data_IF_664837813863
#
_entry.id   IF_664837813863
#
_cell.length_a   1.000
_cell.length_b   1.000
_cell.length_c   1.000
_cell.angle_alpha   90.00
_cell.angle_beta   90.00
_cell.angle_gamma   90.00
#
_symmetry.space_group_name_H-M   'P 1'
#
loop_
_entity.id
_entity.type
_entity.pdbx_description
1 polymer ?
#
# COMPACT_ATOMS: atom_id res chain seq x y z
N UNK A 1 -2.36 -8.32 -1.16
CA UNK A 1 -3.48 -7.64 -1.35
C UNK A 1 -4.32 -8.56 -1.26
N UNK A 2 -5.48 -8.07 -0.42
CA UNK A 2 -7.12 -7.96 0.11
C UNK A 2 -8.09 -7.35 -0.58
N UNK A 3 -9.09 -8.00 -1.96
CA UNK A 3 -9.89 -7.72 -2.17
C UNK A 3 -10.91 -7.93 -1.37
N UNK A 4 -11.74 -7.56 -0.99
CA UNK A 4 -12.93 -7.13 0.14
C UNK A 4 -14.19 -6.65 -0.94
N UNK A 5 -15.25 -7.17 -0.44
CA UNK A 5 -16.19 -6.51 -1.00
C UNK A 5 -17.03 -5.52 0.07
N UNK A 6 -17.21 -4.39 0.01
CA UNK A 6 -18.06 -3.44 1.33
C UNK A 6 -18.65 -4.18 2.16
N UNK A 7 -19.77 -4.93 2.24
CA UNK A 7 -20.46 -5.50 2.85
C UNK A 7 -19.95 -6.67 4.00
N UNK A 8 -18.67 -7.15 3.44
CA UNK A 8 -18.02 -8.21 3.83
C UNK A 8 -17.25 -7.78 4.89
N UNK A 9 -16.74 -6.07 4.91
CA UNK A 9 -15.80 -5.22 5.90
C UNK A 9 -16.31 -5.06 7.27
N UNK A 10 -17.48 -4.96 7.13
CA UNK A 10 -18.04 -4.63 8.47
C UNK A 10 -17.89 -5.42 9.37
N UNK A 11 -18.55 -6.90 9.11
CA UNK A 11 -18.42 -8.16 9.65
C UNK A 11 -16.93 -8.80 10.41
N UNK A 12 -16.34 -8.43 9.63
CA UNK A 12 -15.18 -8.73 9.39
C UNK A 12 -14.16 -7.74 10.41
N UNK A 13 -14.06 -6.66 10.61
CA UNK A 13 -13.77 -5.71 10.92
C UNK A 13 -14.16 -5.65 12.50
N UNK A 14 -15.40 -6.47 12.99
CA UNK A 14 -15.54 -6.50 14.21
C UNK A 14 -15.03 -7.33 14.94
N UNK A 15 -14.46 -8.46 13.84
CA UNK A 15 -13.56 -9.54 14.79
C UNK A 15 -12.50 -9.09 15.96
N UNK A 16 -13.34 -9.46 16.93
CA UNK A 16 -12.00 -8.66 18.04
C UNK A 16 -10.60 -9.29 17.92
N UNK A 17 -10.63 -10.45 17.97
CA UNK A 17 -9.87 -11.51 17.89
C UNK A 17 -8.56 -11.20 16.95
N UNK A 18 -8.72 -10.94 15.36
CA UNK A 18 -8.07 -10.41 13.99
C UNK A 18 -7.33 -8.84 14.87
N UNK A 19 -8.04 -8.09 15.53
CA UNK A 19 -8.39 -6.76 15.95
C UNK A 19 -7.37 -6.84 16.63
N UNK A 20 -7.34 -7.47 17.72
CA UNK A 20 -6.69 -7.69 19.21
C UNK A 20 -4.87 -8.44 18.57
N UNK A 21 -4.85 -8.79 17.83
CA UNK A 21 -3.66 -9.52 17.44
C UNK A 21 -2.85 -8.52 16.40
N UNK A 22 -3.37 -7.23 16.00
CA UNK A 22 -3.34 -5.99 14.92
C UNK A 22 -2.90 -7.13 13.74
N UNK A 23 -3.67 -7.88 13.37
CA UNK A 23 -3.86 -8.30 12.11
C UNK A 23 -4.32 -7.52 10.78
N UNK A 24 -5.17 -6.39 10.99
CA UNK A 24 -5.57 -5.68 9.91
C UNK A 24 -4.51 -4.30 9.47
N UNK A 25 -3.95 -3.73 10.44
CA UNK A 25 -2.67 -2.85 9.81
C UNK A 25 -1.62 -3.38 9.22
N UNK A 26 -1.50 -4.74 8.35
CA UNK A 26 -0.75 -5.33 7.44
C UNK A 26 -1.00 -5.38 6.08
N UNK A 27 -2.71 -5.19 6.02
CA UNK A 27 -2.89 -5.31 4.91
C UNK A 27 -3.38 -3.83 4.23
N UNK A 28 -3.26 -2.98 2.92
CA UNK A 28 -3.62 -2.12 2.43
C UNK A 28 -5.31 -2.16 1.72
N UNK A 29 -5.71 -0.85 2.10
CA UNK A 29 -7.21 -1.36 1.83
C UNK A 29 -7.14 0.19 0.40
N UNK A 30 -7.40 -0.06 -0.69
CA UNK A 30 -8.34 0.84 -1.61
C UNK A 30 -9.89 0.69 -2.07
N UNK A 31 -10.03 1.68 -1.39
CA UNK A 31 -11.44 2.28 -1.34
C UNK A 31 -11.86 3.80 -2.23
N UNK A 32 -11.52 3.56 -3.84
CA UNK A 32 -11.56 4.24 -4.75
C UNK A 32 -13.19 4.97 -4.77
N UNK A 33 -13.42 6.19 -4.93
CA UNK A 33 -14.63 6.32 -5.62
C UNK A 33 -15.78 6.14 -6.13
N UNK A 34 -16.77 5.83 -6.18
CA UNK A 34 -17.56 5.41 -7.31
C UNK A 34 -17.64 5.31 -8.52
N UNK A 35 -17.75 4.75 -9.70
CA UNK A 35 -17.12 4.98 -10.95
C UNK A 35 -18.51 5.59 -11.50
N UNK A 36 -18.17 6.67 -12.69
CA UNK A 36 -19.29 7.17 -13.21
C UNK A 36 -19.98 6.24 -14.60
N UNK A 37 -20.94 6.27 -14.79
CA UNK A 37 -21.37 5.82 -15.58
C UNK A 37 -20.50 5.25 -17.00
N UNK A 38 -20.00 3.94 -17.45
CA UNK A 38 -19.18 3.59 -18.59
C UNK A 38 -19.42 3.46 -19.23
N UNK A 39 -18.62 3.96 -20.67
CA UNK A 39 -19.27 4.09 -22.15
C UNK A 39 -18.12 2.66 -22.65
N UNK A 40 -18.80 1.77 -23.44
CA UNK A 40 -17.71 0.30 -23.67
C UNK A 40 -16.80 1.43 -24.71
N UNK A 41 -15.63 0.90 -24.79
CA UNK A 41 -13.97 1.02 -25.74
C UNK A 41 -13.60 -0.05 -25.47
N UNK A 42 -13.52 -0.44 -27.27
CA UNK A 42 -12.66 -1.68 -27.66
C UNK A 42 -11.38 -1.27 -27.04
N UNK A 43 -10.67 -2.25 -26.18
CA UNK A 43 -9.39 -2.41 -25.35
C UNK A 43 -8.68 -3.70 -25.60
N UNK A 44 -7.75 -3.26 -26.31
CA UNK A 44 -6.67 -4.29 -26.44
C UNK A 44 -4.79 -3.71 -25.57
N UNK A 45 -4.79 -5.01 -23.89
CA UNK A 45 -4.13 -5.04 -23.47
C UNK A 45 -2.35 -4.80 -24.59
N UNK A 46 -2.36 -5.37 -25.10
CA UNK A 46 -1.00 -5.41 -25.77
C UNK A 46 -0.96 -4.00 -26.96
N UNK A 47 -2.28 -3.46 -27.10
CA UNK A 47 -1.56 -2.36 -27.85
C UNK A 47 -1.25 -1.27 -27.39
N UNK A 48 -1.26 -1.39 -25.47
CA UNK A 48 -0.78 -0.08 -24.44
C UNK A 48 0.87 -0.95 -24.60
N UNK A 49 1.93 0.24 -24.32
CA UNK A 49 3.02 -0.16 -24.08
C UNK A 49 3.20 -0.28 -23.13
N UNK A 50 2.68 0.46 -22.14
CA UNK A 50 3.07 0.42 -20.64
C UNK A 50 2.60 -0.57 -20.17
N UNK A 51 1.38 -1.49 -20.48
CA UNK A 51 0.74 -2.98 -19.92
C UNK A 51 1.89 -3.80 -20.79
N UNK A 52 1.99 -3.55 -22.14
CA UNK A 52 3.25 -5.01 -22.63
C UNK A 52 4.16 -4.77 -21.57
N UNK A 53 5.19 -3.74 -21.65
CA UNK A 53 6.24 -3.54 -20.34
C UNK A 53 6.44 -3.83 -19.03
N UNK A 54 4.99 -3.37 -18.60
CA UNK A 54 4.79 -4.34 -17.53
C UNK A 54 4.73 -5.83 -16.95
N UNK A 55 3.90 -6.16 -17.94
CA UNK A 55 4.11 -7.78 -18.63
C UNK A 55 5.42 -8.52 -18.93
N UNK A 56 6.24 -7.85 -19.73
CA UNK A 56 7.67 -8.13 -20.22
C UNK A 56 8.45 -8.10 -18.90
N UNK A 57 8.89 -7.39 -17.72
CA UNK A 57 9.62 -6.91 -16.77
C UNK A 57 8.97 -8.30 -15.28
N UNK A 58 7.37 -8.33 -15.25
CA UNK A 58 6.67 -9.44 -15.21
C UNK A 58 7.15 -10.63 -15.16
N UNK A 59 7.42 -11.13 -16.58
CA UNK A 59 8.30 -12.30 -16.90
C UNK A 59 9.80 -12.80 -16.14
N UNK A 60 10.19 -11.51 -16.66
CA UNK A 60 12.09 -11.13 -16.60
C UNK A 60 11.69 -11.42 -14.69
N UNK A 61 11.30 -11.09 -14.07
CA UNK A 61 11.54 -11.48 -12.84
C UNK A 61 10.67 -12.61 -12.37
N UNK A 62 10.07 -13.41 -12.78
CA UNK A 62 9.33 -14.44 -12.04
C UNK A 62 10.21 -15.98 -13.16
N UNK A 63 10.82 -15.59 -14.26
CA UNK A 63 12.08 -15.97 -14.26
C UNK A 63 13.33 -16.26 -13.99
N UNK A 64 13.27 -15.54 -12.90
CA UNK A 64 14.91 -15.32 -11.85
C UNK A 64 14.64 -16.71 -10.82
N UNK A 65 15.74 -17.34 -10.97
CA UNK A 65 15.70 -18.74 -10.03
C UNK A 65 15.73 -17.95 -8.77
N UNK A 66 14.93 -18.36 -8.04
CA UNK A 66 15.17 -17.84 -6.55
C UNK A 66 16.40 -19.01 -5.87
N UNK A 67 16.73 -18.62 -4.85
CA UNK A 67 17.34 -18.65 -4.02
C UNK A 67 16.76 -20.38 -3.06
N UNK A 68 17.28 -20.65 -3.11
CA UNK A 68 16.82 -21.68 -1.83
C UNK A 68 16.79 -21.40 -0.16
N UNK A 69 17.15 -20.18 0.10
CA UNK A 69 17.60 -19.29 1.38
C UNK A 69 17.61 -18.37 0.90
N UNK A 70 16.86 -17.54 1.70
CA UNK A 70 16.87 -15.79 1.80
C UNK A 70 17.24 -15.01 2.46
N UNK A 71 18.73 -15.59 3.08
CA UNK A 71 20.13 -15.25 3.95
C UNK A 71 20.90 -14.17 3.26
N UNK A 72 20.88 -14.43 2.00
CA UNK A 72 21.76 -13.43 0.92
C UNK A 72 21.33 -12.58 0.18
N UNK A 73 19.73 -12.40 0.42
CA UNK A 73 19.07 -10.93 -0.42
C UNK A 73 19.60 -9.80 0.10
N UNK A 74 19.76 -9.26 -0.74
CA UNK A 74 20.25 -7.64 -1.15
C UNK A 74 19.33 -7.22 -0.47
N UNK A 75 20.22 -6.32 0.97
CA UNK A 75 19.11 -5.22 1.59
C UNK A 75 19.40 -4.05 0.91
N UNK A 76 17.82 -3.41 0.75
CA UNK A 76 17.47 -2.56 0.02
C UNK A 76 17.45 -1.07 1.09
N UNK A 77 18.56 -0.79 1.55
CA UNK A 77 18.82 0.57 2.31
C UNK A 77 18.18 2.12 1.53
N UNK A 78 17.48 2.63 2.58
CA UNK A 78 17.03 3.89 2.30
C UNK A 78 18.32 5.36 1.92
N UNK A 79 18.41 5.77 1.07
CA UNK A 79 19.08 7.18 0.75
C UNK A 79 18.81 7.92 1.86
N UNK A 80 20.02 9.31 2.44
CA UNK A 80 19.79 9.86 3.20
C UNK A 80 18.53 10.94 2.97
N UNK A 81 17.97 11.28 1.31
CA UNK A 81 17.04 12.02 1.19
C UNK A 81 15.61 10.69 1.42
N UNK A 82 15.69 9.58 0.99
CA UNK A 82 14.51 8.81 1.00
C UNK A 82 14.34 8.74 2.76
N UNK A 83 15.76 8.47 3.18
CA UNK A 83 15.45 9.04 5.38
C UNK A 83 14.59 9.84 5.44
N UNK A 84 15.01 11.11 4.71
CA UNK A 84 14.22 12.33 5.32
C UNK A 84 12.72 12.09 5.05
N UNK A 85 12.04 11.88 3.88
CA UNK A 85 10.80 11.89 3.49
C UNK A 85 10.03 10.82 4.42
N UNK A 86 10.67 9.82 4.69
CA UNK A 86 9.73 8.57 5.56
C UNK A 86 10.31 9.16 6.98
N UNK A 87 11.08 9.35 7.80
CA UNK A 87 10.97 10.23 8.83
C UNK A 87 10.25 11.00 9.17
N UNK A 88 9.76 12.41 8.13
CA UNK A 88 9.05 13.36 8.01
C UNK A 88 7.76 12.84 8.01
N UNK A 89 7.69 11.72 7.23
CA UNK A 89 5.87 10.75 7.31
C UNK A 89 5.73 10.20 8.83
N UNK A 90 6.87 8.80 9.36
CA UNK A 90 6.66 8.94 10.87
C UNK A 90 6.16 9.60 11.95
N UNK A 91 6.98 10.91 12.28
CA UNK A 91 6.66 12.06 12.74
C UNK A 91 5.24 12.23 12.65
N UNK A 92 4.99 12.54 11.16
CA UNK A 92 3.43 13.04 11.03
C UNK A 92 2.52 12.07 11.62
N UNK A 93 2.74 10.85 11.15
CA UNK A 93 1.77 9.45 11.50
C UNK A 93 1.66 9.61 13.47
N UNK A 94 3.00 9.96 13.90
CA UNK A 94 2.88 9.36 15.88
C UNK A 94 1.60 10.74 15.94
N UNK A 95 1.96 11.67 15.45
CA UNK A 95 1.28 12.62 16.13
C UNK A 95 -0.32 12.88 15.75
N UNK A 96 -0.84 12.61 14.86
CA UNK A 96 -2.21 11.93 13.82
C UNK A 96 -2.44 10.99 14.80
N UNK A 97 -1.89 9.91 15.23
CA UNK A 97 -2.59 8.84 15.41
C UNK A 97 -2.83 8.90 17.08
N UNK A 98 -1.98 9.79 17.62
CA UNK A 98 -2.23 9.94 19.44
C UNK A 98 -2.96 11.34 19.57
N UNK A 99 -2.82 12.40 18.48
CA UNK A 99 -3.56 13.30 19.00
C UNK A 99 -4.71 14.09 17.81
N UNK A 100 -4.54 13.98 17.04
CA UNK A 100 -4.64 14.33 15.51
C UNK A 100 -5.94 13.35 15.24
N UNK A 101 -6.37 13.22 13.83
CA UNK A 101 -7.57 12.92 13.33
C UNK A 101 -8.07 10.77 12.96
N UNK A 102 -6.58 10.81 13.11
CA UNK A 102 -6.14 9.29 13.30
C UNK A 102 -6.42 8.52 14.02
N UNK A 103 -6.75 9.27 15.03
CA UNK A 103 -6.88 8.63 16.36
C UNK A 103 -7.45 6.73 16.20
N UNK A 104 -8.73 7.29 15.57
CA UNK A 104 -10.00 5.83 15.41
C UNK A 104 -9.11 5.20 14.57
N UNK A 105 -8.26 5.25 13.36
CA UNK A 105 -7.44 3.95 12.68
C UNK A 105 -5.65 4.06 13.42
N UNK A 106 -5.72 4.33 14.27
CA UNK A 106 -4.40 4.31 15.42
C UNK A 106 -3.41 3.36 14.92
N UNK A 107 -3.75 2.12 14.99
CA UNK A 107 -3.15 0.74 14.56
C UNK A 107 -2.79 0.79 13.39
N UNK A 108 -3.31 1.54 12.32
CA UNK A 108 -2.80 1.70 10.56
C UNK A 108 -1.72 2.59 10.33
N UNK A 109 -2.20 3.96 11.43
CA UNK A 109 -1.27 4.81 11.29
C UNK A 109 -0.43 4.73 11.32
N UNK A 110 0.34 4.39 12.95
CA UNK A 110 1.42 3.70 13.80
C UNK A 110 2.10 2.74 12.78
N UNK A 111 1.62 2.18 11.90
CA UNK A 111 2.47 1.21 10.71
C UNK A 111 2.28 2.05 9.73
N UNK A 112 1.92 2.96 8.96
CA UNK A 112 2.32 3.38 8.26
C UNK A 112 3.39 3.70 7.56
N UNK A 113 4.33 4.15 7.98
CA UNK A 113 5.61 4.03 7.47
C UNK A 113 6.41 2.87 7.19
N UNK A 114 6.33 1.61 7.89
CA UNK A 114 6.56 0.57 7.79
C UNK A 114 6.09 -0.09 6.02
N UNK A 115 4.70 0.06 6.26
CA UNK A 115 4.42 -0.14 5.27
C UNK A 115 4.39 0.71 4.00
N UNK A 116 4.88 1.72 4.16
CA UNK A 116 5.37 3.28 2.93
C UNK A 116 7.18 2.31 2.77
N UNK A 117 8.03 2.10 3.43
CA UNK A 117 9.02 1.26 3.27
C UNK A 117 8.93 -0.03 2.22
N UNK A 118 8.09 -0.83 2.99
CA UNK A 118 7.74 -1.88 2.04
C UNK A 118 7.55 -1.68 0.88
N UNK A 119 6.68 -0.72 0.18
CA UNK A 119 5.79 -0.68 -0.73
C UNK A 119 7.08 -0.03 -1.46
N UNK A 120 7.99 0.99 -0.92
CA UNK A 120 8.84 1.77 -1.42
C UNK A 120 10.35 0.62 -1.99
N UNK A 121 10.13 -0.20 -1.10
CA UNK A 121 11.42 -1.27 -1.33
C UNK A 121 11.08 -2.23 -2.58
N UNK A 122 9.80 -2.42 -2.90
CA UNK A 122 8.66 -3.32 -4.19
C UNK A 122 9.41 -2.63 -5.24
N UNK A 123 9.22 -1.36 -5.34
CA UNK A 123 9.08 -0.45 -6.10
C UNK A 123 10.77 -0.16 -6.99
N UNK A 124 11.30 -0.13 -5.63
CA UNK A 124 12.88 -0.24 -5.72
C UNK A 124 13.29 -1.28 -6.53
N UNK A 125 12.78 -2.66 -6.11
CA UNK A 125 13.09 -3.90 -6.67
C UNK A 125 12.34 -4.03 -7.93
N UNK A 126 11.63 -3.71 -8.08
CA UNK A 126 11.23 -3.88 -10.07
C UNK A 126 11.90 -2.96 -10.55
N UNK A 127 12.22 -1.51 -10.23
CA UNK A 127 13.46 -1.68 -11.59
C UNK A 127 15.20 -1.46 -11.45
N UNK A 128 15.29 -3.04 -10.42
CA UNK A 128 16.43 -3.69 -10.04
C UNK A 128 17.39 -2.64 -9.68
N UNK A 129 17.04 -1.56 -8.75
CA UNK A 129 17.69 -0.99 -7.99
C UNK A 129 18.18 -1.58 -6.86
N UNK A 130 19.38 -1.11 -5.51
CA UNK A 130 19.78 -1.40 -4.89
C UNK A 130 19.77 -0.64 -3.70
N UNK A 131 19.45 0.71 -3.81
CA UNK A 131 18.78 1.28 -2.91
C UNK A 131 17.69 2.23 -3.51
N UNK A 132 16.83 2.27 -1.95
CA UNK A 132 15.51 2.92 -1.92
C UNK A 132 15.76 4.53 -2.04
N UNK A 133 15.68 4.67 -2.97
CA UNK A 133 15.90 6.42 -3.72
C UNK A 133 14.42 6.87 -2.96
N UNK A 134 14.59 8.52 -3.45
CA UNK A 134 13.69 9.63 -2.83
C UNK A 134 12.34 9.48 -3.46
N UNK A 135 12.18 9.09 -4.66
CA UNK A 135 10.93 8.64 -5.60
C UNK A 135 10.76 7.78 -4.71
N UNK A 136 10.55 6.48 -4.92
CA UNK A 136 10.47 5.54 -4.50
C UNK A 136 9.58 5.01 -2.80
N UNK A 137 10.29 6.39 -2.10
CA UNK A 137 10.16 6.73 -0.72
C UNK A 137 8.92 7.40 -0.78
N UNK A 138 8.54 8.10 -1.46
CA UNK A 138 7.09 9.01 -2.00
C UNK A 138 6.20 8.57 -2.31
N UNK A 139 6.28 7.55 -3.33
CA UNK A 139 5.28 6.80 -3.67
C UNK A 139 4.95 5.68 -3.08
N UNK A 140 5.87 5.11 -1.96
CA UNK A 140 5.33 4.33 -1.43
C UNK A 140 4.78 5.14 0.01
N UNK A 141 5.26 6.25 0.56
CA UNK A 141 4.22 7.13 1.33
C UNK A 141 2.92 7.40 1.07
N UNK A 142 2.57 7.64 -0.78
CA UNK A 142 1.39 7.89 -1.12
C UNK A 142 0.80 6.83 -1.31
N UNK A 143 1.29 5.96 -1.49
CA UNK A 143 -0.02 4.51 -1.11
C UNK A 143 -0.42 4.39 0.02
N UNK A 144 0.62 4.34 0.85
CA UNK A 144 0.15 3.81 2.49
C UNK A 144 -0.19 5.05 3.31
N UNK A 145 -0.52 6.20 2.51
CA UNK A 145 -1.21 7.19 3.10
C UNK A 145 -2.47 7.12 2.59
N UNK A 146 -2.94 6.62 1.69
CA UNK A 146 -3.74 6.77 0.58
C UNK A 146 -4.78 5.77 1.60
N UNK A 147 -3.88 4.66 1.69
CA UNK A 147 -4.75 3.30 2.39
C UNK A 147 -5.03 3.52 3.85
N UNK A 148 -4.27 4.37 4.53
CA UNK A 148 -4.97 5.24 6.02
C UNK A 148 -5.99 5.96 6.27
N UNK A 149 -6.41 6.86 4.73
CA UNK A 149 -7.71 7.47 4.26
C UNK A 149 -8.48 6.73 4.15
N UNK A 150 -8.03 5.20 3.08
CA UNK A 150 -9.35 4.22 2.94
C UNK A 150 -9.88 3.88 4.54
N UNK A 151 -9.05 3.35 4.99
CA UNK A 151 -9.62 2.75 6.50
C UNK A 151 -9.72 3.61 7.50
N UNK A 152 -9.94 4.50 7.23
CA UNK A 152 -10.92 6.01 8.04
C UNK A 152 -11.95 6.07 7.35
N UNK A 153 -12.58 6.01 6.29
CA UNK A 153 -13.51 6.09 5.46
C UNK A 153 -14.17 5.19 5.90
N UNK A 154 -13.71 3.90 5.68
CA UNK A 154 -14.50 2.54 6.38
C UNK A 154 -14.78 2.41 7.23
N UNK A 155 -13.79 2.79 8.63
CA UNK A 155 -14.26 2.36 9.61
C UNK A 155 -15.52 3.59 9.94
N UNK A 156 -15.33 5.04 9.50
CA UNK A 156 -16.27 5.74 9.65
C UNK A 156 -17.68 5.24 9.19
N UNK A 157 -17.76 4.41 8.28
CA UNK A 157 -19.20 4.02 8.01
C UNK A 157 -19.64 4.97 6.82
N UNK A 158 -18.17 5.44 5.97
CA UNK A 158 -18.15 6.41 5.06
C UNK A 158 -18.34 5.84 3.35
N UNK A 159 -18.24 4.59 3.91
CA UNK A 159 -17.50 3.35 2.38
C UNK A 159 -18.84 3.30 1.46
N UNK A 160 -20.28 3.06 1.85
CA UNK A 160 -20.91 3.20 1.26
C UNK A 160 -22.04 4.23 1.60
N UNK A 161 -22.39 5.34 0.54
CA UNK A 161 -23.49 5.97 0.93
C UNK A 161 -24.67 4.94 0.75
N UNK A 162 -25.62 5.17 1.18
CA UNK A 162 -26.86 4.26 1.03
C UNK A 162 -27.71 4.82 -0.42
N UNK A 163 -28.23 4.04 -1.14
CA UNK A 163 -28.50 3.90 -2.93
C UNK A 163 -29.27 5.30 -2.85
#
# INVERSE_FOLDING_TARGET
HLLLQPAALGDVLADETLSGIGFWPRFLLAWPAPLAPRTFKPWRPEANAAIAAYWCRAEELLDRRMPNDCDALPIIEPTPEATYFLAAFFERMEVEARRGDLRDVRPFALRATEMACRIGGVLAAWTGADTLEAENARDGIAVAAYSVDAWQAALAGKADPAP
#
